data_IF_227801231223
#
_entry.id   IF_227801231223
#
_cell.length_a   1.000
_cell.length_b   1.000
_cell.length_c   1.000
_cell.angle_alpha   90.00
_cell.angle_beta   90.00
_cell.angle_gamma   90.00
#
_symmetry.space_group_name_H-M   'P 1'
#
loop_
_entity.id
_entity.type
_entity.pdbx_description
1 polymer ?
#
# COMPACT_ATOMS: atom_id res chain seq x y z
N UNK A 1 -6.87 13.28 -12.19
CA UNK A 1 -5.78 13.89 -12.14
C UNK A 1 -6.21 15.32 -11.71
N UNK A 2 -5.73 16.00 -10.58
CA UNK A 2 -6.31 17.14 -9.66
C UNK A 2 -6.11 18.35 -11.01
N UNK A 3 -6.68 18.62 -11.14
CA UNK A 3 -6.47 20.09 -12.13
C UNK A 3 -5.67 20.74 -11.87
N UNK A 4 -5.91 21.32 -10.56
CA UNK A 4 -4.67 21.96 -10.20
C UNK A 4 -3.43 21.28 -10.23
N UNK A 5 -3.27 20.07 -9.59
CA UNK A 5 -1.61 19.65 -10.07
C UNK A 5 -0.99 20.00 -11.80
N UNK A 6 -1.84 19.51 -12.90
CA UNK A 6 -1.97 20.35 -14.01
C UNK A 6 -1.30 21.69 -14.28
N UNK A 7 -2.07 22.21 -13.53
CA UNK A 7 -1.65 23.90 -13.82
C UNK A 7 -0.73 24.29 -13.01
N UNK A 8 0.02 23.75 -11.73
CA UNK A 8 1.12 23.96 -11.16
C UNK A 8 2.13 23.39 -12.05
N UNK A 9 2.34 22.04 -12.11
CA UNK A 9 3.02 21.84 -13.30
C UNK A 9 3.28 22.68 -14.83
N UNK A 10 1.66 23.20 -15.40
CA UNK A 10 2.19 23.58 -16.68
C UNK A 10 3.47 25.37 -16.35
N UNK A 11 3.25 25.70 -15.01
CA UNK A 11 3.84 26.82 -14.64
C UNK A 11 5.01 26.67 -14.55
N UNK A 12 5.41 24.97 -13.59
CA UNK A 12 7.06 25.10 -13.87
C UNK A 12 7.54 24.57 -14.74
N UNK A 13 7.11 23.73 -15.55
CA UNK A 13 7.24 22.78 -16.77
C UNK A 13 8.16 24.18 -17.60
N UNK A 14 8.13 25.27 -18.00
CA UNK A 14 9.39 26.31 -18.49
C UNK A 14 11.09 26.43 -17.91
N UNK A 15 10.75 25.81 -16.41
CA UNK A 15 12.46 25.92 -15.97
C UNK A 15 12.50 24.71 -15.63
N UNK A 16 12.05 23.94 -16.44
CA UNK A 16 12.94 22.65 -16.61
C UNK A 16 13.58 22.17 -17.59
N UNK A 17 14.83 21.63 -17.51
CA UNK A 17 15.61 21.44 -18.81
C UNK A 17 14.71 20.58 -19.94
N UNK A 18 14.98 21.19 -21.08
CA UNK A 18 14.52 20.13 -22.16
C UNK A 18 15.51 19.15 -22.47
N UNK A 19 15.24 18.10 -22.42
CA UNK A 19 15.53 16.72 -22.44
C UNK A 19 14.86 15.99 -23.57
N UNK A 20 15.20 16.10 -24.93
CA UNK A 20 15.14 15.11 -25.93
C UNK A 20 14.79 13.93 -25.88
N UNK A 21 13.57 13.32 -25.84
CA UNK A 21 13.49 12.12 -25.28
C UNK A 21 12.31 11.11 -26.58
N UNK A 22 13.07 10.52 -26.91
CA UNK A 22 12.47 8.80 -28.00
C UNK A 22 11.41 8.77 -27.41
N UNK A 23 10.96 8.62 -26.31
CA UNK A 23 9.52 8.21 -25.48
C UNK A 23 9.01 9.38 -24.92
N UNK A 24 8.35 10.14 -25.70
CA UNK A 24 7.60 11.66 -24.76
C UNK A 24 6.00 11.57 -23.88
N UNK A 25 5.51 10.24 -24.19
CA UNK A 25 4.10 9.74 -23.57
C UNK A 25 4.19 9.24 -22.42
N UNK A 26 5.46 7.98 -22.68
CA UNK A 26 6.06 7.29 -21.33
C UNK A 26 6.48 8.11 -20.25
N UNK A 27 7.58 9.16 -20.69
CA UNK A 27 7.98 9.94 -19.90
C UNK A 27 7.09 11.01 -19.03
N UNK A 28 6.35 11.41 -19.76
CA UNK A 28 4.54 12.37 -19.17
C UNK A 28 4.12 11.95 -18.04
N UNK A 29 3.90 10.46 -18.69
CA UNK A 29 2.95 9.51 -17.14
C UNK A 29 3.91 9.43 -15.75
N UNK A 30 5.89 9.13 -16.16
CA UNK A 30 6.27 9.40 -15.10
C UNK A 30 6.96 10.70 -14.50
N UNK A 31 6.45 11.70 -15.11
CA UNK A 31 6.98 13.19 -14.90
C UNK A 31 6.01 12.89 -13.51
N UNK A 32 4.64 13.05 -14.08
CA UNK A 32 3.35 13.00 -13.25
C UNK A 32 3.23 12.34 -12.04
N UNK A 33 3.53 11.11 -12.23
CA UNK A 33 3.92 10.20 -11.00
C UNK A 33 5.48 10.63 -10.00
N UNK A 34 6.49 11.28 -10.47
CA UNK A 34 7.36 11.80 -10.07
C UNK A 34 6.85 13.27 -8.84
N UNK A 35 6.04 14.02 -9.86
CA UNK A 35 5.31 14.81 -9.14
C UNK A 35 4.20 14.94 -8.13
N UNK A 36 3.57 13.75 -8.32
CA UNK A 36 2.64 13.16 -6.84
C UNK A 36 3.83 12.79 -6.03
N UNK A 37 4.72 12.77 -6.03
CA UNK A 37 5.50 12.17 -5.17
C UNK A 37 6.09 13.46 -4.16
N UNK A 38 6.65 14.67 -5.45
CA UNK A 38 7.00 15.45 -4.94
C UNK A 38 5.92 16.51 -3.88
N UNK A 39 4.77 16.68 -4.41
CA UNK A 39 3.95 17.08 -3.59
C UNK A 39 3.19 16.49 -2.62
N UNK A 40 3.29 15.26 -2.51
CA UNK A 40 2.74 14.41 -1.49
C UNK A 40 3.86 14.28 -0.55
N UNK A 41 4.91 14.68 -0.33
CA UNK A 41 5.76 14.92 0.67
C UNK A 41 5.37 16.88 1.20
N UNK A 42 4.83 17.32 0.64
CA UNK A 42 4.02 18.86 1.37
C UNK A 42 2.70 18.31 1.84
N UNK A 43 2.12 17.22 1.83
CA UNK A 43 0.57 17.14 1.98
C UNK A 43 0.63 16.48 3.09
N UNK A 44 -0.16 16.62 4.03
CA UNK A 44 -0.80 15.57 5.14
C UNK A 44 -1.32 14.23 4.91
N UNK A 45 -1.56 13.14 5.58
CA UNK A 45 -1.72 11.96 4.93
C UNK A 45 -3.11 11.51 4.36
N UNK A 46 -4.09 12.46 4.78
CA UNK A 46 -5.34 12.53 4.33
C UNK A 46 -5.51 13.38 3.02
N UNK A 47 -4.42 14.42 3.15
CA UNK A 47 -4.62 14.97 1.77
C UNK A 47 -4.18 14.30 0.64
N UNK A 48 -3.20 13.16 0.90
CA UNK A 48 -2.26 12.33 0.30
C UNK A 48 -3.41 11.26 -0.57
N UNK A 49 -4.39 10.64 0.66
CA UNK A 49 -5.42 9.91 0.06
C UNK A 49 -5.99 10.30 -1.26
N UNK A 50 -6.52 12.14 -0.85
CA UNK A 50 -7.40 12.42 -1.74
C UNK A 50 -6.55 12.77 -3.27
N UNK A 51 -5.23 12.88 -2.94
CA UNK A 51 -4.75 13.25 -4.71
C UNK A 51 -4.77 11.58 -4.80
N UNK A 52 -4.68 10.64 -4.50
CA UNK A 52 -4.93 9.05 -4.84
C UNK A 52 -6.35 8.69 -5.61
N UNK A 53 -7.66 9.70 -4.88
CA UNK A 53 -9.03 9.38 -4.70
C UNK A 53 -9.09 8.25 -4.41
N UNK A 54 -8.28 7.99 -3.15
CA UNK A 54 -9.09 7.14 -2.73
C UNK A 54 -9.84 6.89 -1.45
N UNK A 55 -10.70 5.84 -1.12
CA UNK A 55 -12.01 6.05 -0.10
C UNK A 55 -11.83 6.50 0.70
N UNK A 56 -13.26 7.35 1.92
CA UNK A 56 -13.34 7.95 2.84
C UNK A 56 -12.39 7.27 3.70
N UNK A 57 -11.87 8.43 5.07
CA UNK A 57 -10.78 7.61 5.58
C UNK A 57 -9.80 6.65 5.30
N UNK A 58 -9.26 6.78 4.36
CA UNK A 58 -8.27 6.33 3.57
C UNK A 58 -6.70 7.38 3.87
N UNK A 59 -5.86 7.02 4.54
CA UNK A 59 -4.61 7.52 4.52
C UNK A 59 -3.15 7.21 4.54
N UNK A 60 -2.54 7.61 3.75
CA UNK A 60 -1.22 7.94 2.97
C UNK A 60 -0.19 8.75 3.60
N UNK A 61 0.94 7.89 4.06
CA UNK A 61 1.58 8.38 5.21
C UNK A 61 3.17 8.57 3.93
N UNK A 62 3.99 9.59 4.03
CA UNK A 62 5.01 9.76 3.68
C UNK A 62 5.73 8.75 2.68
N UNK A 63 6.23 9.15 1.77
CA UNK A 63 7.49 8.41 0.96
C UNK A 63 6.75 7.07 0.63
N UNK A 64 5.33 6.67 0.80
CA UNK A 64 4.38 5.34 0.00
C UNK A 64 4.25 5.72 -1.61
N UNK A 65 4.57 4.82 -2.03
CA UNK A 65 4.28 4.22 -3.17
C UNK A 65 3.18 3.93 -3.92
N UNK A 66 1.94 4.17 -5.11
CA UNK A 66 1.50 3.52 -5.28
C UNK A 66 1.94 3.22 -6.88
N UNK A 67 2.00 2.21 -7.32
CA UNK A 67 2.39 1.58 -8.80
C UNK A 67 1.06 1.61 -9.40
N UNK A 68 0.31 1.85 -10.98
CA UNK A 68 -0.69 2.34 -11.53
C UNK A 68 -1.89 1.55 -10.74
N UNK A 69 -2.20 3.02 -10.00
CA UNK A 69 -3.23 2.92 -9.29
C UNK A 69 -4.39 2.97 -10.09
N UNK A 70 -4.73 2.84 -11.21
CA UNK A 70 -6.28 3.08 -12.04
C UNK A 70 -6.53 0.98 -11.71
N UNK A 71 -5.21 0.31 -11.45
CA UNK A 71 -5.87 -1.08 -11.00
C UNK A 71 -6.01 -1.40 -9.60
N UNK A 72 -5.75 -0.70 -8.80
CA UNK A 72 -6.08 -0.51 -7.22
C UNK A 72 -7.34 -0.35 -6.79
N UNK A 73 -8.25 -1.12 -6.23
CA UNK A 73 -9.14 -1.36 -5.43
C UNK A 73 -9.22 -1.56 -4.25
N UNK A 74 -9.60 -0.74 -3.02
CA UNK A 74 -9.39 -0.53 -1.75
C UNK A 74 -10.32 -0.26 -0.99
N UNK A 75 -10.48 -0.41 0.29
CA UNK A 75 -12.09 0.16 0.61
C UNK A 75 -11.54 0.79 1.90
N UNK A 76 -12.78 1.32 2.67
CA UNK A 76 -12.49 2.41 3.04
C UNK A 76 -11.31 2.43 4.53
N UNK A 77 -11.28 3.21 5.30
CA UNK A 77 -10.50 3.02 6.37
C UNK A 77 -9.24 2.71 6.45
N UNK A 78 -8.58 2.73 5.44
CA UNK A 78 -7.30 1.79 5.40
C UNK A 78 -6.39 3.06 5.63
N UNK A 79 -4.85 2.40 6.13
CA UNK A 79 -3.70 3.27 6.19
C UNK A 79 -2.67 2.16 6.36
N UNK A 80 -2.10 3.27 5.05
CA UNK A 80 -0.51 2.89 4.41
C UNK A 80 0.64 3.81 4.78
N UNK A 81 1.17 3.32 5.32
CA UNK A 81 2.49 3.53 6.34
C UNK A 81 3.69 3.86 5.28
N UNK A 82 4.53 4.77 5.98
CA UNK A 82 5.99 5.63 5.45
C UNK A 82 6.37 4.64 4.65
N UNK A 83 6.73 4.63 3.37
CA UNK A 83 7.64 4.20 2.65
C UNK A 83 7.11 2.67 2.10
N UNK A 84 5.87 3.00 2.04
CA UNK A 84 5.40 1.46 1.96
C UNK A 84 5.26 1.44 0.37
N UNK A 85 5.33 0.17 -0.53
CA UNK A 85 4.99 0.39 -1.97
C UNK A 85 4.03 -0.83 -2.23
N UNK A 86 3.09 -0.17 -2.99
CA UNK A 86 1.79 -0.66 -3.55
C UNK A 86 1.77 -1.33 -4.89
N UNK A 87 2.27 -2.12 -5.51
CA UNK A 87 1.95 -2.38 -6.69
C UNK A 87 0.92 -3.21 -7.32
N UNK A 88 -0.34 -2.00 -8.17
CA UNK A 88 -1.37 -2.58 -8.69
C UNK A 88 -1.28 -3.01 -10.10
N UNK A 89 0.14 -3.25 -10.66
CA UNK A 89 0.39 -3.51 -11.61
C UNK A 89 -0.38 -5.28 -12.70
N UNK A 90 -0.40 -5.95 -11.59
CA UNK A 90 -1.28 -6.84 -11.76
C UNK A 90 -2.77 -6.94 -11.81
N UNK A 91 -2.82 -5.94 -11.11
CA UNK A 91 -4.14 -6.16 -10.28
C UNK A 91 -4.10 -6.08 -8.51
N UNK A 92 -4.49 -5.36 -7.92
CA UNK A 92 -4.51 -5.44 -6.20
C UNK A 92 -5.89 -4.83 -5.57
N UNK A 93 -6.06 -5.63 -4.60
CA UNK A 93 -7.71 -5.70 -3.98
C UNK A 93 -7.40 -5.34 -2.55
N UNK A 94 -7.87 -4.93 -2.01
CA UNK A 94 -7.72 -4.10 -0.15
C UNK A 94 -8.91 -4.05 -0.05
N UNK A 95 -9.22 -4.67 0.95
CA UNK A 95 -10.57 -4.26 2.00
C UNK A 95 -10.68 -3.52 3.30
N UNK A 96 -11.64 -3.25 3.09
CA UNK A 96 -11.63 -1.72 4.19
C UNK A 96 -11.09 -2.18 5.62
N UNK A 97 -11.20 -1.15 6.48
CA UNK A 97 -10.19 -1.29 7.70
C UNK A 97 -8.97 -2.36 7.69
N UNK A 98 -8.48 -1.73 6.87
CA UNK A 98 -6.77 -2.79 6.70
C UNK A 98 -5.73 -1.62 6.47
N UNK A 99 -4.48 -2.20 7.54
CA UNK A 99 -3.44 -1.41 7.89
C UNK A 99 -2.38 -1.93 7.28
N UNK A 100 -1.04 -1.10 6.21
CA UNK A 100 -0.21 -1.42 5.54
C UNK A 100 0.60 -0.60 6.41
N UNK A 101 1.62 -1.60 7.26
CA UNK A 101 2.81 -0.59 7.79
C UNK A 101 3.51 -0.32 7.10
N UNK A 102 4.41 0.53 8.05
CA UNK A 102 5.78 1.28 6.56
C UNK A 102 6.77 0.48 6.75
N UNK A 103 7.22 0.57 5.21
CA UNK A 103 8.40 -0.35 4.37
C UNK A 103 7.45 -1.71 4.05
N UNK A 104 6.31 -1.91 4.01
CA UNK A 104 5.51 -2.64 3.46
C UNK A 104 5.73 -2.83 1.73
N UNK A 105 6.41 -3.93 1.45
CA UNK A 105 6.27 -4.17 -0.38
C UNK A 105 5.15 -5.18 -0.55
N UNK A 106 4.02 -4.60 -1.24
CA UNK A 106 2.69 -5.88 -1.43
C UNK A 106 2.93 -5.09 -3.55
N UNK A 107 3.37 -6.78 -3.91
CA UNK A 107 3.85 -6.90 -5.25
C UNK A 107 2.08 -7.59 -5.82
N UNK A 108 2.27 -7.42 -7.15
CA UNK A 108 1.23 -7.83 -8.17
C UNK A 108 1.79 -8.30 -9.11
N UNK A 109 3.12 -7.90 -9.87
CA UNK A 109 4.01 -8.43 -10.52
C UNK A 109 5.34 -9.17 -10.29
N UNK A 110 5.91 -9.82 -11.36
CA UNK A 110 6.99 -10.19 -11.31
C UNK A 110 7.75 -10.20 -13.10
N UNK A 111 9.08 -9.38 -12.71
CA UNK A 111 9.94 -9.65 -14.19
C UNK A 111 11.05 -10.56 -14.64
N UNK A 112 11.36 -11.62 -13.64
CA UNK A 112 12.00 -12.32 -13.66
C UNK A 112 12.46 -13.56 -14.69
N UNK A 113 11.04 -13.28 -15.12
CA UNK A 113 10.82 -14.47 -16.50
C UNK A 113 11.93 -13.80 -17.26
N UNK A 114 11.54 -12.09 -17.91
CA UNK A 114 11.85 -11.62 -18.82
C UNK A 114 13.43 -11.30 -19.01
N UNK A 115 13.99 -11.36 -17.68
CA UNK A 115 15.76 -11.23 -17.10
C UNK A 115 16.24 -12.57 -17.42
N UNK A 116 15.63 -13.71 -17.15
CA UNK A 116 15.86 -15.02 -17.46
C UNK A 116 16.29 -15.08 -19.04
N UNK A 117 15.40 -14.78 -19.39
CA UNK A 117 15.07 -15.17 -21.36
C UNK A 117 16.28 -13.73 -21.99
N UNK A 118 16.73 -12.84 -21.11
CA UNK A 118 17.68 -11.45 -21.46
C UNK A 118 16.60 -10.46 -22.85
N UNK A 119 15.34 -10.99 -22.43
CA UNK A 119 14.34 -9.96 -23.17
C UNK A 119 14.15 -8.32 -22.71
N UNK A 120 13.63 -8.17 -23.61
CA UNK A 120 13.52 -6.46 -23.16
C UNK A 120 12.41 -6.50 -22.53
N UNK A 121 12.41 -5.97 -21.05
CA UNK A 121 11.40 -5.64 -20.06
C UNK A 121 9.88 -4.97 -20.16
N UNK A 122 10.75 -3.57 -21.36
CA UNK A 122 9.28 -2.94 -21.86
C UNK A 122 8.32 -3.45 -23.01
N UNK A 123 7.45 -3.84 -22.12
CA UNK A 123 6.22 -4.36 -23.16
C UNK A 123 6.37 -5.98 -23.77
N UNK A 124 7.33 -6.77 -22.64
CA UNK A 124 7.37 -8.20 -22.56
C UNK A 124 6.31 -8.96 -22.24
N UNK A 125 6.13 -10.06 -22.95
CA UNK A 125 4.71 -10.60 -22.20
C UNK A 125 5.59 -11.59 -21.55
N UNK A 126 6.65 -11.50 -20.97
CA UNK A 126 7.61 -12.75 -19.78
C UNK A 126 7.44 -11.71 -18.15
N UNK A 127 6.74 -10.53 -18.84
CA UNK A 127 6.46 -9.61 -17.39
C UNK A 127 4.97 -10.98 -16.76
N UNK A 128 5.22 -11.65 -15.33
CA UNK A 128 3.76 -12.35 -15.05
C UNK A 128 3.17 -11.08 -13.88
N UNK A 129 2.21 -11.21 -14.10
CA UNK A 129 1.36 -10.51 -13.46
C UNK A 129 0.03 -11.28 -12.99
N UNK A 130 0.00 -11.20 -11.50
CA UNK A 130 -0.47 -12.04 -10.39
C UNK A 130 -1.21 -10.94 -9.59
N UNK A 131 -2.67 -11.47 -9.72
CA UNK A 131 -3.46 -10.19 -8.96
C UNK A 131 -3.28 -10.85 -7.30
N UNK A 132 -3.17 -9.57 -6.18
CA UNK A 132 -2.70 -9.70 -4.73
C UNK A 132 -3.92 -9.48 -4.69
N UNK A 133 -4.99 -9.90 -3.63
CA UNK A 133 -5.50 -9.74 -2.83
C UNK A 133 -5.23 -9.50 -1.18
N UNK A 134 -6.12 -8.91 -0.85
CA UNK A 134 -5.66 -8.30 0.92
C UNK A 134 -7.33 -8.32 1.36
N UNK A 135 -7.90 -9.20 2.14
CA UNK A 135 -8.96 -8.83 2.70
C UNK A 135 -9.06 -7.52 4.13
N UNK A 136 -10.23 -7.99 4.51
CA UNK A 136 -10.42 -6.61 5.66
C UNK A 136 -10.17 -7.01 6.96
N UNK A 137 -9.85 -5.60 7.41
CA UNK A 137 -9.50 -5.85 8.87
C UNK A 137 -8.17 -6.21 9.18
N UNK A 138 -7.42 -6.40 8.56
CA UNK A 138 -6.02 -7.04 8.29
C UNK A 138 -4.60 -5.67 8.64
N UNK A 139 -3.60 -6.28 9.48
CA UNK A 139 -2.75 -5.56 10.00
C UNK A 139 -1.31 -5.78 9.27
N UNK A 140 -0.69 -5.77 8.57
CA UNK A 140 0.44 -5.87 7.89
C UNK A 140 1.43 -5.41 8.75
N UNK A 141 2.35 -5.87 9.48
CA UNK A 141 3.10 -4.70 10.10
C UNK A 141 4.64 -5.15 9.06
N UNK A 142 5.33 -3.69 9.29
CA UNK A 142 6.41 -3.57 8.17
C UNK A 142 7.64 -3.90 9.32
N UNK A 143 8.96 -3.80 8.51
CA UNK A 143 8.81 -4.40 6.91
C UNK A 143 8.22 -5.70 6.99
N UNK A 144 7.78 -5.76 5.47
CA UNK A 144 6.90 -7.55 5.03
C UNK A 144 7.17 -7.22 3.61
N UNK A 145 6.39 -8.33 3.45
CA UNK A 145 6.47 -8.50 1.67
C UNK A 145 5.38 -9.66 1.20
N UNK A 146 4.31 -8.89 0.77
CA UNK A 146 3.54 -9.95 0.41
C UNK A 146 3.89 -10.14 -1.40
N UNK A 147 4.28 -11.29 -1.88
CA UNK A 147 4.38 -11.96 -3.32
C UNK A 147 3.17 -11.47 -3.89
N UNK A 148 3.30 -11.06 -5.40
CA UNK A 148 2.29 -11.70 -6.70
C UNK A 148 1.96 -13.23 -6.11
N UNK A 149 0.07 -12.84 -6.43
CA UNK A 149 -0.78 -13.55 -6.88
C UNK A 149 -0.66 -13.99 -5.03
N UNK A 150 -0.64 -13.32 -4.16
CA UNK A 150 -1.02 -13.57 -2.55
C UNK A 150 -2.53 -13.57 -2.46
N UNK A 151 -3.31 -14.30 -0.95
CA UNK A 151 -4.67 -13.57 -1.29
C UNK A 151 -4.80 -14.03 -0.09
N UNK A 152 -4.85 -12.99 0.91
CA UNK A 152 -4.79 -13.02 2.25
C UNK A 152 -6.63 -12.55 2.69
N UNK A 153 -6.66 -13.82 3.32
CA UNK A 153 -8.11 -13.62 4.35
C UNK A 153 -8.65 -12.57 4.98
N UNK A 154 -9.45 -12.14 5.78
CA UNK A 154 -10.22 -11.09 6.24
C UNK A 154 -9.17 -11.39 7.89
N UNK A 155 -9.25 -10.49 8.63
CA UNK A 155 -8.62 -10.22 9.92
C UNK A 155 -7.61 -11.04 10.19
N UNK A 156 -6.67 -10.56 9.55
CA UNK A 156 -5.31 -11.55 9.31
C UNK A 156 -4.53 -10.64 10.03
N UNK A 157 -3.26 -11.01 10.73
CA UNK A 157 -2.01 -10.38 11.24
C UNK A 157 -1.07 -11.05 10.38
N UNK A 158 -0.25 -10.15 10.15
CA UNK A 158 1.60 -10.34 9.37
C UNK A 158 2.36 -9.77 10.34
N UNK A 159 2.91 -10.33 10.73
CA UNK A 159 3.93 -10.03 11.49
C UNK A 159 5.46 -9.29 11.34
N UNK A 160 6.04 -8.29 11.68
CA UNK A 160 6.98 -7.61 10.93
C UNK A 160 8.17 -8.50 10.46
N UNK A 161 8.85 -8.69 9.70
CA UNK A 161 9.97 -9.58 8.72
C UNK A 161 8.91 -11.06 8.26
N UNK A 162 7.96 -10.47 7.57
CA UNK A 162 7.33 -11.63 7.56
C UNK A 162 7.31 -11.73 5.65
N UNK A 163 7.82 -12.77 4.88
CA UNK A 163 7.40 -13.00 3.59
C UNK A 163 6.00 -14.23 3.13
N UNK A 164 5.30 -13.50 2.56
CA UNK A 164 3.52 -14.06 2.48
C UNK A 164 3.57 -14.11 1.24
N UNK A 165 3.34 -15.61 0.94
CA UNK A 165 2.87 -16.33 -0.72
C UNK A 165 1.60 -17.36 -0.48
N UNK A 166 1.41 -17.26 -1.49
CA UNK A 166 -0.40 -18.03 -1.73
C UNK A 166 -1.30 -17.52 -0.79
N UNK A 167 -2.04 -18.92 -0.16
CA UNK A 167 -2.95 -18.21 0.57
C UNK A 167 -3.14 -18.23 1.99
N UNK A 168 -3.27 -17.09 2.46
CA UNK A 168 -3.73 -17.09 4.00
C UNK A 168 -5.06 -17.02 4.56
N UNK A 169 -5.47 -18.21 4.95
CA UNK A 169 -6.97 -17.87 5.34
C UNK A 169 -7.23 -17.19 6.28
N UNK A 170 -8.74 -16.51 6.21
CA UNK A 170 -9.26 -15.72 7.19
C UNK A 170 -8.46 -15.71 9.21
N UNK A 171 -8.11 -14.71 9.58
CA UNK A 171 -7.98 -14.98 11.08
C UNK A 171 -7.00 -15.44 11.88
N UNK A 172 -6.12 -15.14 10.13
CA UNK A 172 -4.31 -16.29 10.40
C UNK A 172 -3.35 -15.42 11.29
N UNK A 173 -2.49 -15.58 12.04
CA UNK A 173 -1.36 -14.86 12.32
C UNK A 173 -0.29 -15.51 10.87
N UNK A 174 0.31 -14.61 10.56
CA UNK A 174 1.38 -15.22 9.50
C UNK A 174 2.86 -14.46 10.65
N UNK A 175 4.17 -15.36 10.48
CA UNK A 175 5.34 -14.84 11.18
C UNK A 175 6.48 -15.93 10.70
N UNK A 176 7.36 -14.63 10.02
CA UNK A 176 8.35 -15.29 9.37
C UNK A 176 8.05 -16.87 8.12
N UNK A 177 6.78 -16.57 7.55
CA UNK A 177 6.21 -17.26 6.44
C UNK A 177 5.70 -18.60 6.91
N UNK A 178 5.59 -18.72 8.74
CA UNK A 178 4.85 -19.75 8.62
C UNK A 178 3.75 -19.34 8.75
N UNK A 179 2.09 -19.53 8.44
CA UNK A 179 0.78 -19.42 8.68
C UNK A 179 0.31 -20.34 9.80
N UNK A 180 -0.21 -19.39 10.97
CA UNK A 180 -0.91 -19.81 12.21
C UNK A 180 -2.71 -19.58 11.83
N UNK A 181 -3.28 -20.53 11.12
CA UNK A 181 -4.78 -19.89 10.95
C UNK A 181 -5.88 -20.51 11.69
N UNK A 182 -6.67 -19.68 11.89
CA UNK A 182 -7.46 -19.67 13.15
C UNK A 182 -7.40 -18.90 14.51
N UNK A 183 -6.02 -18.75 14.68
CA UNK A 183 -5.95 -17.86 15.99
C UNK A 183 -6.24 -16.98 16.48
N UNK A 184 -7.17 -15.89 15.52
CA UNK A 184 -7.75 -14.90 15.77
C UNK A 184 -9.34 -15.17 16.04
N UNK A 185 -9.65 -15.85 16.74
CA UNK A 185 -11.03 -15.96 17.11
C UNK A 185 -12.14 -15.12 17.59
N UNK A 186 -13.43 -14.75 17.10
CA UNK A 186 -13.94 -13.69 17.17
C UNK A 186 -14.04 -13.71 18.81
N UNK A 187 -14.11 -14.74 19.44
CA UNK A 187 -14.01 -14.65 21.13
C UNK A 187 -12.50 -14.00 22.05
N UNK A 188 -11.45 -14.13 21.39
CA UNK A 188 -10.24 -13.80 21.49
C UNK A 188 -10.15 -12.07 21.12
N UNK A 189 -11.12 -11.96 19.77
CA UNK A 189 -10.51 -10.70 19.43
C UNK A 189 -11.60 -9.58 20.10
N UNK A 190 -12.80 -9.86 20.74
CA UNK A 190 -13.62 -9.57 21.33
C UNK A 190 -13.31 -9.12 23.27
N UNK A 191 -12.61 -10.43 23.46
CA UNK A 191 -11.82 -10.35 24.87
C UNK A 191 -10.34 -9.34 24.61
N UNK A 192 -9.69 -9.59 23.42
CA UNK A 192 -8.74 -8.05 23.74
C UNK A 192 -8.86 -6.84 23.05
N UNK A 193 -10.50 -6.29 22.87
CA UNK A 193 -10.99 -4.91 22.42
C UNK A 193 -11.25 -4.69 23.54
N UNK A 194 -12.33 -5.46 24.74
CA UNK A 194 -12.69 -5.02 25.65
C UNK A 194 -11.62 -4.89 26.66
N UNK A 195 -10.33 -5.55 26.84
CA UNK A 195 -9.41 -4.94 27.59
C UNK A 195 -8.38 -3.74 27.34
N UNK A 196 -8.89 -3.26 25.75
CA UNK A 196 -7.97 -2.29 24.92
C UNK A 196 -8.46 -0.86 25.34
N UNK A 197 -10.01 -0.90 25.81
CA UNK A 197 -10.82 -0.17 26.27
C UNK A 197 -10.60 -0.33 27.68
N UNK A 198 -10.56 -0.96 28.52
CA UNK A 198 -10.46 -0.65 29.52
C UNK A 198 -8.82 0.27 30.17
N UNK A 199 -8.35 -0.24 29.48
CA UNK A 199 -6.58 0.02 29.62
C UNK A 199 -6.92 1.84 29.25
N UNK A 200 -7.23 2.35 28.06
CA UNK A 200 -7.56 3.48 27.68
C UNK A 200 -8.59 4.22 28.61
N UNK A 201 -9.88 3.85 29.53
CA UNK A 201 -9.96 4.39 30.33
C UNK A 201 -9.00 4.45 31.86
N UNK A 202 -8.36 3.69 32.04
CA UNK A 202 -7.47 3.98 33.23
C UNK A 202 -6.34 5.04 32.85
N UNK A 203 -5.77 5.43 31.44
CA UNK A 203 -4.99 6.07 31.22
C UNK A 203 -5.47 7.66 30.97
N UNK A 204 -6.78 8.24 31.06
CA UNK A 204 -7.38 9.39 31.19
C UNK A 204 -7.44 10.01 32.77
N UNK A 205 -6.36 9.66 33.46
CA UNK A 205 -6.44 10.32 34.71
C UNK A 205 -5.97 11.71 34.35
N UNK A 206 -6.12 13.35 34.54
CA UNK A 206 -5.41 14.18 34.09
C UNK A 206 -4.11 13.98 35.25
N UNK A 207 -2.92 14.51 34.66
CA UNK A 207 -1.61 15.10 35.45
C UNK A 207 -1.99 16.49 35.40
N UNK A 208 -2.39 16.79 36.66
CA UNK A 208 -2.47 18.12 36.98
C UNK A 208 -0.60 18.41 37.10
N UNK A 209 -0.97 19.37 36.34
CA UNK A 209 0.73 19.89 36.01
C UNK A 209 0.36 21.20 36.78
N UNK A 210 0.83 20.97 38.05
CA UNK A 210 1.13 22.68 38.88
C UNK A 210 2.35 23.24 38.16
#
# INVERSE_FOLDING_TARGET
MNQRIIEWFTKIRPYLPEIPLKSFRRNEALRVEILNRFVGLLLTDDERAELFNLPNGCRIREGAKIICPENLVIGEFCWIGENAIIDASGGLEIGSHTSIGPSVFVWSHSSHLANLNMSNIIGSNLIKRDRTVIGSGCFIAGPSVVLPGTVIGDKCIIRPFSIVEGLVPERSIVSQGSIKPGVLSEEFIKKMTILAAQVQSSKIAPVDVE
#
